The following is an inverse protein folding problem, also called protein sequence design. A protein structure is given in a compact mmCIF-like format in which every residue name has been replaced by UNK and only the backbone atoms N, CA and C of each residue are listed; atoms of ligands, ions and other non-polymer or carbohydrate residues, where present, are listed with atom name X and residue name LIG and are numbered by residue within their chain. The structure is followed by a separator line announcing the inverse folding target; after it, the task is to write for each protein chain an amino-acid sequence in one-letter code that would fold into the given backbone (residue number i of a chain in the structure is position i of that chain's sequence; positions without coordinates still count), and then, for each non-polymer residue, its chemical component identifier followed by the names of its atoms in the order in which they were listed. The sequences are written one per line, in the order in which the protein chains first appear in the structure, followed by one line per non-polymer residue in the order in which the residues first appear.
data_IF_999348901927
#
_entry.id   IF_999348901927
#
_cell.length_a   1.000
_cell.length_b   1.000
_cell.length_c   1.000
_cell.angle_alpha   90.00
_cell.angle_beta   90.00
_cell.angle_gamma   90.00
#
_symmetry.space_group_name_H-M   'P 1'
#
loop_
_entity.id
_entity.type
_entity.pdbx_description
1 polymer ?
#
# COMPACT_ATOMS: atom_id res chain seq x y z
N UNK A 1 -1.68 -4.28 -10.39
CA UNK A 1 -0.67 -4.59 -9.91
C UNK A 1 -0.70 -3.44 -9.08
N UNK A 2 -0.04 -4.20 -7.91
CA UNK A 2 -0.08 -3.65 -6.62
C UNK A 2 0.33 -2.00 -7.10
N UNK A 3 0.96 -1.68 -7.68
CA UNK A 3 1.68 -0.38 -7.81
C UNK A 3 0.04 0.22 -8.18
N UNK A 4 -0.35 0.22 -9.22
CA UNK A 4 -1.89 0.97 -9.90
C UNK A 4 -2.59 0.92 -9.01
N UNK A 5 -2.96 0.29 -8.00
CA UNK A 5 -4.10 -0.10 -7.57
C UNK A 5 -3.60 1.19 -5.91
N UNK A 6 -2.30 1.19 -5.73
CA UNK A 6 -2.03 1.97 -4.67
C UNK A 6 -1.91 3.66 -5.79
N UNK A 7 -1.79 3.53 -7.01
CA UNK A 7 -2.13 4.94 -7.25
C UNK A 7 -3.43 5.90 -7.53
N UNK A 8 -4.44 4.31 -7.92
CA UNK A 8 -5.51 4.76 -7.63
C UNK A 8 -6.39 5.14 -6.27
N UNK A 9 -5.83 4.37 -5.37
CA UNK A 9 -6.27 4.84 -3.79
C UNK A 9 -5.97 6.24 -3.55
N UNK A 10 -4.71 6.58 -3.85
CA UNK A 10 -4.42 7.84 -3.19
C UNK A 10 -4.88 9.15 -4.48
N UNK A 11 -5.54 8.76 -6.14
CA UNK A 11 -6.49 9.64 -6.45
C UNK A 11 -7.14 9.54 -5.61
N UNK A 12 -8.30 8.75 -4.89
CA UNK A 12 -9.50 8.48 -4.11
C UNK A 12 -9.44 9.20 -3.20
N UNK A 13 -7.87 8.88 -2.16
CA UNK A 13 -8.11 9.81 -1.30
C UNK A 13 -7.61 11.70 -1.35
N UNK A 14 -7.02 11.87 -2.48
CA UNK A 14 -7.17 13.58 -2.72
C UNK A 14 -8.45 13.70 -3.34
N UNK A 15 -9.54 13.15 -4.12
CA UNK A 15 -11.07 13.14 -4.60
C UNK A 15 -11.59 13.80 -2.97
N UNK A 16 -11.60 12.72 -2.50
CA UNK A 16 -12.00 12.70 -0.83
C UNK A 16 -11.77 14.15 0.08
N UNK A 17 -10.62 14.83 -0.49
CA UNK A 17 -9.92 16.11 0.17
C UNK A 17 -9.32 15.98 1.68
N UNK A 18 -8.66 14.74 1.46
CA UNK A 18 -7.56 14.52 2.41
C UNK A 18 -6.21 15.61 2.51
N UNK A 19 -5.81 15.81 3.40
CA UNK A 19 -4.86 16.74 3.63
C UNK A 19 -3.46 16.26 2.81
N UNK A 20 -2.08 16.55 2.12
CA UNK A 20 -1.47 16.36 1.50
C UNK A 20 -0.60 16.03 2.61
N UNK A 21 -0.77 15.68 3.64
CA UNK A 21 0.66 15.26 4.77
C UNK A 21 -0.72 13.88 5.46
N UNK A 22 -1.24 13.88 5.08
CA UNK A 22 -2.00 12.13 5.32
C UNK A 22 -2.14 11.57 3.95
N UNK A 23 -2.21 12.06 3.02
CA UNK A 23 -1.58 11.98 1.10
C UNK A 23 -0.59 10.92 1.76
N UNK A 24 0.61 12.02 1.82
CA UNK A 24 1.89 11.76 2.29
C UNK A 24 2.27 10.55 2.75
N UNK A 25 1.66 10.39 3.79
CA UNK A 25 2.28 9.45 4.81
C UNK A 25 1.47 7.88 4.23
N UNK A 26 0.59 7.56 3.61
CA UNK A 26 -0.18 6.70 2.85
C UNK A 26 0.48 6.35 1.99
N UNK A 27 0.91 7.32 0.96
CA UNK A 27 1.85 6.74 -0.06
C UNK A 27 2.92 6.36 0.55
N UNK A 28 3.44 6.61 1.45
CA UNK A 28 5.00 6.22 2.09
C UNK A 28 4.87 4.84 2.84
N UNK A 29 3.55 4.44 3.49
CA UNK A 29 3.51 3.05 3.56
C UNK A 29 3.28 2.16 2.85
N UNK A 30 2.66 2.67 1.90
CA UNK A 30 1.50 1.65 1.07
C UNK A 30 2.95 1.73 0.09
N UNK A 31 4.15 2.42 -0.62
CA UNK A 31 5.43 2.04 -0.94
C UNK A 31 5.86 0.80 -0.38
N UNK A 32 6.53 1.33 1.03
CA UNK A 32 7.16 0.35 2.19
C UNK A 32 6.98 -0.80 1.47
N UNK A 33 5.22 -1.11 1.43
CA UNK A 33 4.27 -2.66 1.99
C UNK A 33 4.39 -2.86 0.64
N UNK A 34 4.76 -2.35 -0.81
CA UNK A 34 4.51 -3.10 -1.69
C UNK A 34 5.87 -3.46 -1.96
N UNK A 35 7.17 -2.86 -1.73
CA UNK A 35 8.23 -3.71 -1.74
C UNK A 35 8.06 -4.97 -0.75
N UNK A 36 7.80 -4.74 0.48
CA UNK A 36 7.83 -6.12 0.93
C UNK A 36 6.90 -7.09 0.17
N UNK A 37 5.53 -6.80 -0.59
CA UNK A 37 5.08 -7.70 -1.36
C UNK A 37 5.88 -8.04 -2.50
N UNK A 38 6.64 -7.47 -3.30
CA UNK A 38 7.11 -8.02 -4.34
C UNK A 38 8.77 -8.61 -3.80
N UNK A 39 8.81 -8.49 -2.45
CA UNK A 39 9.61 -9.69 -2.12
C UNK A 39 9.32 -11.34 -1.71
N UNK A 40 8.09 -10.76 -1.18
CA UNK A 40 7.17 -12.20 -1.32
C UNK A 40 6.76 -12.85 -2.58
N UNK A 41 7.27 -12.45 -3.93
CA UNK A 41 6.18 -12.79 -5.39
C UNK A 41 4.88 -12.26 -5.51
N UNK A 42 4.25 -11.33 -4.59
CA UNK A 42 2.96 -11.16 -4.22
C UNK A 42 3.14 -9.69 -5.25
N UNK A 43 2.42 -9.91 -7.11
CA UNK A 43 2.49 -8.60 -7.81
C UNK A 43 0.90 -8.20 -7.97
N UNK A 44 -0.39 -8.58 -6.74
CA UNK A 44 -1.86 -8.72 -7.44
C UNK A 44 -1.98 -7.90 -5.81
N UNK A 45 -3.01 -7.30 -6.00
CA UNK A 45 -3.65 -6.98 -4.36
C UNK A 45 -4.54 -8.22 -3.95
N UNK A 46 -5.45 -8.69 -4.51
CA UNK A 46 -6.13 -10.17 -4.29
C UNK A 46 -5.10 -11.33 -3.79
N UNK A 47 -4.38 -11.19 -4.33
CA UNK A 47 -3.07 -12.42 -3.29
C UNK A 47 -2.52 -11.92 -1.71
N UNK A 48 -2.79 -10.76 -1.70
CA UNK A 48 -2.57 -10.26 0.09
C UNK A 48 -3.05 -10.39 1.04
N UNK A 49 -2.64 -11.36 1.73
CA UNK A 49 -3.71 -11.62 3.14
C UNK A 49 -3.04 -11.45 3.98
N UNK A 50 -4.15 -12.01 5.58
CA UNK A 50 -4.16 -11.06 6.13
C UNK A 50 -2.77 -11.09 6.79
N UNK A 51 -2.11 -12.47 6.69
CA UNK A 51 -1.01 -13.03 7.68
C UNK A 51 -0.06 -12.52 6.68
N UNK A 52 0.03 -11.82 5.70
CA UNK A 52 0.95 -10.78 5.21
C UNK A 52 1.14 -9.96 6.02
N UNK A 53 -0.03 -9.12 5.75
CA UNK A 53 -0.16 -7.52 6.11
C UNK A 53 0.36 -7.81 7.77
N UNK A 54 0.13 -9.04 8.72
CA UNK A 54 0.65 -9.32 10.27
C UNK A 54 1.92 -9.71 9.79
N UNK A 55 2.55 -10.13 9.26
CA UNK A 55 4.44 -10.30 8.84
C UNK A 55 4.55 -9.06 8.61
N UNK A 56 4.17 -8.28 7.74
CA UNK A 56 4.63 -6.73 7.66
C UNK A 56 4.65 -5.87 8.92
N UNK A 57 3.75 -6.18 9.63
CA UNK A 57 3.73 -5.19 11.20
C UNK A 57 4.58 -5.80 11.93
N UNK A 58 4.88 -6.84 11.90
CA UNK A 58 5.59 -7.71 13.14
C UNK A 58 7.41 -7.14 12.75
N UNK A 59 7.53 -6.90 11.42
CA UNK A 59 9.32 -6.90 11.34
C UNK A 59 9.20 -5.13 10.67
N UNK A 60 8.14 -4.30 10.74
CA UNK A 60 8.42 -3.03 10.80
C UNK A 60 7.87 -1.88 11.47
#
# INVERSE_FOLDING_TARGET
MVEKDVEMFLEACELKGLSMKTIGSYEQTMRLFIRFSNEQGIVQTEKVTHMMVQNYISVN
#
